data_IF_386472355017
#
_entry.id   IF_386472355017
#
_cell.length_a   1.000
_cell.length_b   1.000
_cell.length_c   1.000
_cell.angle_alpha   90.00
_cell.angle_beta   90.00
_cell.angle_gamma   90.00
#
_symmetry.space_group_name_H-M   'P 1'
#
loop_
_entity.id
_entity.type
_entity.pdbx_description
1 polymer ?
#
# COMPACT_ATOMS: atom_id res chain seq x y z
N UNK A 1 0.60 15.60 8.37
CA UNK A 1 -0.55 16.07 8.10
C UNK A 1 -1.69 15.15 8.04
N UNK A 2 -2.43 15.38 9.20
CA UNK A 2 -3.89 15.03 9.47
C UNK A 2 -4.73 15.72 9.11
N UNK A 3 -4.94 15.67 7.42
CA UNK A 3 -6.18 15.61 6.93
C UNK A 3 -7.47 14.29 7.21
N UNK A 4 -8.05 15.03 7.65
CA UNK A 4 -9.47 14.52 7.55
C UNK A 4 -9.59 13.52 6.13
N UNK A 5 -8.76 12.62 5.34
CA UNK A 5 -8.90 12.26 3.99
C UNK A 5 -10.31 11.72 4.40
N UNK A 6 -11.16 12.04 3.42
CA UNK A 6 -12.65 11.50 3.33
C UNK A 6 -12.84 10.04 2.71
N UNK A 7 -13.76 9.50 3.77
CA UNK A 7 -13.79 7.35 3.38
C UNK A 7 -14.38 7.91 1.57
N UNK A 8 -13.62 7.23 0.89
CA UNK A 8 -14.11 7.13 -0.73
C UNK A 8 -14.90 5.95 -0.78
N UNK A 9 -16.00 6.12 -1.67
CA UNK A 9 -16.90 5.28 -2.00
C UNK A 9 -16.99 4.16 -2.71
N UNK A 10 -17.28 3.12 -2.71
CA UNK A 10 -16.54 1.65 -3.70
C UNK A 10 -18.09 1.60 -4.79
N UNK A 11 -17.43 1.42 -5.91
CA UNK A 11 -18.44 1.45 -6.91
C UNK A 11 -18.93 0.29 -7.69
N UNK A 12 -19.71 -0.64 -8.22
CA UNK A 12 -19.47 -1.57 -8.73
C UNK A 12 -19.33 -0.96 -10.57
N UNK A 13 -18.85 -2.43 -11.65
CA UNK A 13 -19.10 -2.17 -13.00
C UNK A 13 -20.64 -1.12 -13.29
N UNK A 14 -21.63 -1.26 -12.89
CA UNK A 14 -22.50 -0.72 -13.24
C UNK A 14 -22.45 1.50 -12.99
N UNK A 15 -21.80 1.49 -11.82
CA UNK A 15 -21.60 2.74 -11.36
C UNK A 15 -22.62 2.60 -10.11
N UNK A 16 -23.26 1.96 -9.56
CA UNK A 16 -23.72 1.80 -8.42
C UNK A 16 -22.54 1.86 -7.28
N UNK A 17 -22.99 2.09 -5.90
CA UNK A 17 -22.32 2.21 -4.65
C UNK A 17 -22.58 1.13 -3.98
N UNK A 18 -21.29 0.11 -4.29
CA UNK A 18 -21.39 -1.49 -2.96
C UNK A 18 -21.64 -1.29 -1.90
N UNK A 19 -22.47 -1.71 -1.21
CA UNK A 19 -23.30 -1.74 0.17
C UNK A 19 -21.67 -2.95 0.49
N UNK A 20 -21.43 -2.66 1.87
CA UNK A 20 -20.50 -3.39 2.41
C UNK A 20 -21.17 -4.80 2.97
N UNK A 21 -20.34 -6.30 2.40
CA UNK A 21 -20.80 -7.47 2.94
C UNK A 21 -22.08 -7.69 2.10
N UNK A 22 -22.37 -7.40 1.27
CA UNK A 22 -22.92 -7.52 0.01
C UNK A 22 -22.75 -8.53 -1.37
N UNK A 23 -22.55 -7.37 -1.63
CA UNK A 23 -22.31 -7.70 -3.55
C UNK A 23 -20.54 -6.93 -3.52
N UNK A 24 -20.50 -6.01 -2.00
CA UNK A 24 -19.12 -5.29 -2.86
C UNK A 24 -17.61 -5.92 -1.86
N UNK A 25 -16.94 -5.26 -1.04
CA UNK A 25 -15.79 -5.28 -0.33
C UNK A 25 -16.47 -5.84 0.76
N UNK A 26 -16.01 -7.03 1.75
CA UNK A 26 -16.06 -7.52 2.94
C UNK A 26 -15.27 -7.14 3.73
N UNK A 27 -15.48 -6.50 4.90
CA UNK A 27 -14.55 -6.39 6.27
C UNK A 27 -14.86 -7.00 7.36
N UNK A 28 -13.98 -7.63 8.48
CA UNK A 28 -14.47 -8.16 9.20
C UNK A 28 -13.38 -7.38 10.56
N UNK A 29 -13.48 -7.04 11.89
CA UNK A 29 -13.25 -6.83 13.22
C UNK A 29 -12.30 -7.77 13.32
N UNK A 30 -11.27 -8.06 13.36
CA UNK A 30 -10.21 -9.01 13.97
C UNK A 30 -10.40 -9.70 15.51
N UNK A 31 -10.96 -8.99 16.21
CA UNK A 31 -12.00 -9.66 17.50
C UNK A 31 -12.47 -10.44 17.41
N UNK A 32 -13.48 -10.66 16.29
CA UNK A 32 -14.68 -11.41 16.17
C UNK A 32 -13.64 -12.43 15.62
N UNK A 33 -12.51 -13.10 14.90
CA UNK A 33 -12.45 -13.69 14.22
C UNK A 33 -10.63 -14.20 14.53
N UNK A 34 -10.33 -14.26 15.60
CA UNK A 34 -8.67 -14.24 16.45
C UNK A 34 -9.51 -15.73 17.08
N UNK A 35 -8.88 -16.57 16.51
CA UNK A 35 -8.67 -18.28 16.69
C UNK A 35 -7.25 -18.61 17.41
N UNK A 36 -7.36 -20.16 17.27
CA UNK A 36 -5.88 -20.61 18.45
C UNK A 36 -5.01 -19.85 17.63
N UNK A 37 -3.91 -19.94 18.98
CA UNK A 37 -2.79 -19.42 18.89
C UNK A 37 -2.80 -17.87 18.68
N UNK A 38 -4.07 -16.88 19.67
CA UNK A 38 -4.36 -15.45 19.16
C UNK A 38 -3.81 -15.21 18.01
N UNK A 39 -4.10 -15.98 16.68
CA UNK A 39 -4.02 -15.38 15.09
C UNK A 39 -5.33 -15.47 14.41
N UNK A 40 -4.91 -14.61 13.34
CA UNK A 40 -6.34 -14.70 12.11
C UNK A 40 -5.72 -15.87 10.75
N UNK A 41 -4.46 -16.68 10.87
CA UNK A 41 -4.33 -17.55 10.34
C UNK A 41 -5.39 -18.56 9.35
N UNK A 42 -5.76 -19.26 10.54
CA UNK A 42 -6.98 -20.19 9.56
C UNK A 42 -8.07 -19.65 9.03
N UNK A 43 -8.75 -17.62 9.97
CA UNK A 43 -9.49 -17.04 8.70
C UNK A 43 -9.14 -17.23 7.20
N UNK A 44 -7.95 -16.39 7.23
CA UNK A 44 -7.86 -15.38 6.12
C UNK A 44 -7.25 -16.61 4.75
N UNK A 45 -6.99 -17.76 5.29
CA UNK A 45 -7.16 -18.96 4.10
C UNK A 45 -8.51 -19.13 4.06
N UNK A 46 -9.45 -19.36 4.17
CA UNK A 46 -10.58 -19.54 3.82
C UNK A 46 -11.50 -18.78 3.77
N UNK A 47 -11.24 -17.19 3.89
CA UNK A 47 -11.43 -15.90 3.64
C UNK A 47 -10.58 -15.16 3.00
N UNK A 48 -9.93 -15.46 1.37
CA UNK A 48 -9.01 -14.44 0.89
C UNK A 48 -9.80 -13.33 0.29
N UNK A 49 -10.48 -12.66 0.09
CA UNK A 49 -11.49 -11.75 -0.33
C UNK A 49 -12.04 -10.40 1.12
N UNK A 50 -11.46 -11.17 2.06
CA UNK A 50 -12.36 -10.41 3.23
C UNK A 50 -10.89 -9.23 4.15
N UNK A 51 -11.68 -8.01 4.05
CA UNK A 51 -10.42 -6.84 4.90
C UNK A 51 -10.45 -7.49 6.19
N UNK A 52 -9.22 -7.90 7.04
CA UNK A 52 -9.35 -7.53 8.48
C UNK A 52 -9.17 -6.38 8.82
N UNK A 53 -9.88 -6.22 9.77
CA UNK A 53 -9.53 -4.57 10.39
C UNK A 53 -9.28 -4.89 11.64
N UNK A 54 -8.23 -3.63 12.51
CA UNK A 54 -7.80 -3.70 13.47
C UNK A 54 -8.17 -2.39 14.67
N UNK A 55 -8.69 -1.71 15.23
CA UNK A 55 -8.68 -0.88 16.01
C UNK A 55 -8.09 -0.45 16.69
N UNK A 56 -7.38 -1.35 17.50
CA UNK A 56 -6.69 -1.59 18.92
C UNK A 56 -4.95 -1.60 17.99
N UNK A 57 -4.41 -1.42 19.05
CA UNK A 57 -2.45 -1.67 18.89
C UNK A 57 -2.63 -3.18 19.39
N UNK A 58 -1.61 -3.43 18.24
CA UNK A 58 -0.71 -3.37 17.53
C UNK A 58 -1.18 -2.57 15.83
N UNK A 59 -2.55 -2.66 16.00
CA UNK A 59 -3.28 -2.43 14.37
C UNK A 59 -2.60 -3.28 13.43
N UNK A 60 -2.80 -4.28 13.87
CA UNK A 60 -2.44 -5.63 13.18
C UNK A 60 -3.56 -6.73 12.45
N UNK A 61 -3.45 -7.25 11.20
CA UNK A 61 -4.39 -7.43 10.79
C UNK A 61 -4.44 -9.80 11.28
N UNK A 62 -3.22 -9.64 11.43
CA UNK A 62 -2.90 -11.40 11.80
C UNK A 62 -2.68 -11.65 13.71
N UNK A 63 -2.68 -10.28 14.34
CA UNK A 63 -2.90 -10.82 15.49
C UNK A 63 -3.84 -9.58 16.84
N UNK A 64 -3.83 -9.26 17.64
CA UNK A 64 -4.46 -8.38 18.57
C UNK A 64 -3.01 -8.76 19.89
N UNK A 65 -2.00 -9.35 19.63
CA UNK A 65 -1.31 -9.51 20.66
C UNK A 65 0.43 -9.19 20.32
N UNK A 66 0.69 -8.15 20.96
CA UNK A 66 2.16 -7.40 20.73
C UNK A 66 3.37 -9.01 20.96
N UNK A 67 4.00 -8.77 19.90
CA UNK A 67 4.82 -10.01 19.74
C UNK A 67 4.65 -11.25 19.12
N UNK A 68 3.26 -11.52 18.89
CA UNK A 68 2.93 -12.47 18.44
C UNK A 68 2.73 -12.28 16.79
N UNK A 69 2.70 -11.06 16.25
CA UNK A 69 3.07 -10.88 15.06
C UNK A 69 3.79 -12.03 13.81
N UNK A 70 3.40 -12.07 12.74
CA UNK A 70 4.31 -12.96 11.76
C UNK A 70 5.34 -12.12 10.96
N UNK A 71 6.39 -11.83 11.34
CA UNK A 71 7.29 -11.11 10.55
C UNK A 71 7.99 -11.72 9.34
N UNK A 72 7.75 -13.10 8.80
CA UNK A 72 8.63 -14.10 7.60
C UNK A 72 7.23 -14.13 6.80
N UNK A 73 6.12 -13.50 6.66
CA UNK A 73 5.14 -13.93 5.96
C UNK A 73 5.13 -13.31 4.60
N UNK A 74 6.06 -12.53 4.44
CA UNK A 74 6.52 -11.35 2.95
C UNK A 74 7.81 -11.91 2.99
N UNK A 75 8.33 -12.69 3.46
CA UNK A 75 9.38 -13.55 2.57
C UNK A 75 10.79 -12.94 2.45
N UNK A 76 11.10 -11.74 3.58
CA UNK A 76 12.03 -11.06 3.80
C UNK A 76 13.01 -11.96 4.85
N UNK A 77 14.36 -12.10 4.45
CA UNK A 77 15.19 -13.15 4.71
C UNK A 77 14.50 -14.76 5.08
N UNK A 78 13.02 -15.09 4.44
CA UNK A 78 12.87 -16.53 4.76
C UNK A 78 12.30 -17.38 3.06
N UNK A 79 12.32 -18.36 3.05
CA UNK A 79 12.02 -19.02 2.05
C UNK A 79 10.66 -19.06 1.73
N UNK A 80 9.89 -19.27 0.56
CA UNK A 80 8.77 -18.66 -0.09
C UNK A 80 7.89 -19.93 0.36
N UNK A 81 6.34 -19.58 1.00
CA UNK A 81 5.29 -20.35 1.46
C UNK A 81 4.45 -20.51 0.25
N UNK A 82 3.42 -21.26 0.48
CA UNK A 82 2.06 -21.19 -0.63
C UNK A 82 1.39 -20.43 -0.52
N UNK A 83 1.89 -19.03 0.58
CA UNK A 83 1.29 -17.73 0.72
C UNK A 83 1.54 -16.43 0.59
N UNK A 84 2.75 -16.61 -0.33
CA UNK A 84 3.38 -15.66 -1.16
C UNK A 84 2.44 -15.05 -1.91
N UNK A 85 2.31 -13.60 -2.37
CA UNK A 85 1.41 -13.33 -2.52
C UNK A 85 1.92 -13.24 -4.28
N UNK A 86 3.79 -13.17 -3.91
CA UNK A 86 4.39 -13.17 -5.18
C UNK A 86 4.97 -14.36 -6.10
N UNK A 87 4.78 -14.75 -7.61
CA UNK A 87 4.92 -16.16 -7.83
C UNK A 87 6.03 -16.63 -7.91
N UNK A 88 6.42 -17.53 -8.42
CA UNK A 88 7.72 -18.21 -8.36
C UNK A 88 8.74 -17.77 -9.29
N UNK A 89 9.80 -17.06 -8.85
CA UNK A 89 10.67 -16.25 -9.34
C UNK A 89 10.53 -14.84 -8.99
N UNK A 90 9.68 -14.34 -8.28
CA UNK A 90 9.16 -13.03 -7.86
C UNK A 90 9.31 -12.94 -6.20
N UNK A 91 9.80 -12.01 -5.45
CA UNK A 91 9.63 -11.76 -4.24
C UNK A 91 8.95 -10.06 -3.58
N UNK A 92 8.18 -10.05 -2.91
CA UNK A 92 7.86 -8.90 -2.47
C UNK A 92 9.22 -7.71 -2.72
N UNK A 93 9.20 -6.66 -2.79
CA UNK A 93 10.23 -5.69 -2.53
C UNK A 93 11.00 -5.66 -1.26
N UNK A 94 12.19 -6.10 -1.51
CA UNK A 94 13.24 -5.50 0.04
C UNK A 94 13.26 -3.85 0.44
N UNK A 95 13.46 -3.70 1.36
CA UNK A 95 14.08 -2.61 1.59
C UNK A 95 15.21 -2.15 0.51
N UNK A 96 15.56 -0.52 0.40
CA UNK A 96 16.17 -0.14 -0.57
C UNK A 96 16.07 -0.50 -2.23
N UNK A 97 15.30 -1.47 -2.56
CA UNK A 97 14.09 -1.65 -4.07
C UNK A 97 13.95 -0.09 -4.56
N UNK A 98 13.48 0.97 -3.99
CA UNK A 98 12.72 2.38 -4.37
C UNK A 98 14.06 3.18 -4.11
N UNK A 99 15.27 3.42 -3.65
CA UNK A 99 16.13 4.40 -3.48
C UNK A 99 16.29 5.09 -4.24
N UNK A 100 16.59 4.95 -5.23
CA UNK A 100 16.28 5.59 -6.85
C UNK A 100 15.12 6.49 -6.87
N UNK A 101 13.96 6.36 -6.42
CA UNK A 101 12.66 7.15 -6.27
C UNK A 101 12.94 8.55 -5.20
N UNK A 102 14.07 8.60 -4.38
CA UNK A 102 14.32 9.93 -3.94
C UNK A 102 15.03 10.81 -4.83
N UNK A 103 14.62 12.10 -4.24
CA UNK A 103 15.87 13.26 -4.41
C UNK A 103 16.94 12.78 -4.01
N UNK A 104 18.24 12.93 -4.55
CA UNK A 104 19.40 12.69 -4.12
C UNK A 104 20.13 13.89 -3.45
N UNK A 105 19.68 15.32 -4.04
CA UNK A 105 20.58 16.05 -4.13
C UNK A 105 19.64 17.89 -3.65
N UNK A 106 18.46 18.02 -3.91
CA UNK A 106 17.66 19.13 -3.81
C UNK A 106 16.02 18.99 -3.61
N UNK A 107 16.04 20.02 -2.52
CA UNK A 107 14.24 19.52 -1.99
C UNK A 107 13.65 20.67 -2.89
N UNK A 108 14.13 21.35 -3.67
CA UNK A 108 13.55 22.66 -4.65
C UNK A 108 13.17 22.43 -6.28
N UNK A 109 14.04 21.11 -6.95
CA UNK A 109 13.65 20.78 -7.38
C UNK A 109 12.41 20.21 -7.91
N UNK A 110 11.14 20.07 -8.92
CA UNK A 110 10.17 19.81 -9.11
C UNK A 110 10.66 18.07 -8.87
N UNK A 111 9.20 16.78 -8.74
CA UNK A 111 9.27 15.57 -9.01
C UNK A 111 9.58 15.28 -10.75
N UNK A 112 9.93 16.33 -10.97
CA UNK A 112 10.81 15.99 -12.54
C UNK A 112 12.05 15.15 -12.67
N UNK A 113 12.21 13.70 -13.10
CA UNK A 113 12.85 12.50 -13.17
C UNK A 113 12.63 11.24 -13.21
N UNK A 114 13.42 10.33 -12.85
CA UNK A 114 13.10 8.87 -12.42
C UNK A 114 11.36 8.69 -11.80
N UNK A 115 10.47 9.37 -10.94
CA UNK A 115 9.09 9.19 -10.85
C UNK A 115 8.40 10.31 -10.68
N UNK A 116 8.12 11.19 -11.83
CA UNK A 116 7.14 12.30 -11.79
C UNK A 116 5.58 12.08 -11.66
N UNK A 117 4.87 12.72 -11.14
CA UNK A 117 3.56 12.51 -10.84
C UNK A 117 2.25 12.88 -12.45
N UNK A 118 1.40 12.36 -12.30
CA UNK A 118 0.23 12.41 -13.45
C UNK A 118 -0.99 13.05 -12.77
N UNK A 119 -1.62 13.73 -13.53
CA UNK A 119 -3.17 14.23 -12.60
C UNK A 119 -4.10 14.14 -14.17
N UNK A 120 -5.02 12.78 -14.62
CA UNK A 120 -5.89 13.08 -15.87
C UNK A 120 -4.60 12.55 -16.98
N UNK A 121 -3.52 11.75 -16.82
CA UNK A 121 -2.78 11.11 -17.66
C UNK A 121 -1.46 12.46 -18.12
N UNK A 122 -1.88 13.72 -17.34
CA UNK A 122 -1.07 14.56 -18.02
C UNK A 122 0.46 15.11 -16.68
N UNK A 123 1.26 15.40 -17.21
CA UNK A 123 2.51 15.43 -16.25
C UNK A 123 2.42 16.36 -15.54
N UNK A 124 1.87 16.28 -14.47
CA UNK A 124 1.62 17.48 -13.66
C UNK A 124 2.40 17.83 -12.17
N UNK A 125 3.40 18.67 -11.91
CA UNK A 125 4.45 19.42 -10.93
C UNK A 125 4.48 20.38 -10.06
N UNK A 126 3.04 20.90 -10.39
CA UNK A 126 2.30 22.35 -9.19
C UNK A 126 2.62 21.63 -7.93
N UNK A 127 2.76 20.01 -7.65
CA UNK A 127 2.93 19.81 -6.12
C UNK A 127 1.29 19.94 -5.24
N UNK A 128 0.21 20.74 -5.98
CA UNK A 128 -0.93 21.54 -5.63
C UNK A 128 -1.69 20.13 -4.61
N UNK A 129 -2.13 20.33 -3.88
CA UNK A 129 -2.76 19.98 -2.78
C UNK A 129 -3.97 19.85 -3.34
N UNK A 130 -5.09 18.54 -3.43
CA UNK A 130 -6.93 19.07 -4.15
C UNK A 130 -7.49 18.44 -5.12
N UNK A 131 -5.99 18.02 -6.05
CA UNK A 131 -6.38 17.34 -7.47
C UNK A 131 -6.36 15.59 -7.10
N UNK A 132 -7.54 15.28 -6.98
CA UNK A 132 -7.91 14.09 -6.64
C UNK A 132 -8.67 13.46 -8.17
N UNK A 133 -7.99 12.33 -8.51
CA UNK A 133 -8.61 11.59 -9.54
C UNK A 133 -8.28 10.12 -10.05
N UNK A 134 -9.32 9.16 -10.65
CA UNK A 134 -9.04 8.41 -10.88
C UNK A 134 -7.98 7.54 -11.57
N UNK A 135 -7.16 8.06 -12.22
CA UNK A 135 -6.17 7.98 -13.11
C UNK A 135 -4.72 8.57 -12.72
N UNK A 136 -4.24 8.98 -11.52
CA UNK A 136 -3.63 9.54 -10.71
C UNK A 136 -2.68 8.24 -10.15
N UNK A 137 -1.31 8.73 -10.43
CA UNK A 137 -0.41 7.64 -9.97
C UNK A 137 0.92 8.22 -10.64
N UNK A 138 2.27 7.58 -10.55
CA UNK A 138 3.72 8.09 -10.96
C UNK A 138 4.10 6.65 -11.49
N UNK A 139 5.05 7.67 -12.74
CA UNK A 139 5.29 6.69 -13.73
C UNK A 139 7.40 6.94 -13.80
N UNK A 140 7.34 5.55 -13.55
CA UNK A 140 8.50 5.01 -13.11
C UNK A 140 9.63 4.73 -14.10
N UNK A 141 10.54 6.06 -14.57
CA UNK A 141 11.58 5.93 -15.48
C UNK A 141 12.85 5.62 -15.20
N UNK A 142 14.07 5.02 -15.71
CA UNK A 142 14.99 4.74 -15.70
C UNK A 142 16.36 5.47 -15.82
N UNK A 143 15.86 6.50 -15.50
CA UNK A 143 16.75 7.71 -15.89
C UNK A 143 16.65 9.06 -15.07
N UNK A 144 17.50 9.74 -14.72
CA UNK A 144 17.68 10.86 -13.62
C UNK A 144 17.11 11.96 -14.27
N UNK A 145 17.19 12.30 -15.46
CA UNK A 145 16.76 13.48 -16.43
C UNK A 145 15.45 12.63 -16.73
N UNK A 146 14.73 11.92 -16.57
CA UNK A 146 13.45 11.97 -17.25
C UNK A 146 12.99 11.75 -18.16
N UNK A 147 13.89 11.76 -19.08
CA UNK A 147 14.08 11.05 -20.34
C UNK A 147 14.34 9.55 -20.85
N UNK A 148 14.12 8.87 -19.50
CA UNK A 148 14.58 7.40 -19.49
C UNK A 148 12.85 6.64 -20.09
N UNK A 149 13.26 5.58 -20.29
CA UNK A 149 12.24 4.58 -20.64
C UNK A 149 11.27 4.71 -19.86
N UNK A 150 9.88 4.22 -19.62
CA UNK A 150 8.89 3.73 -18.82
C UNK A 150 9.29 2.69 -18.19
N UNK A 151 9.38 2.30 -17.17
CA UNK A 151 9.35 1.38 -16.51
C UNK A 151 8.27 0.48 -15.67
N UNK A 152 7.93 1.32 -15.21
CA UNK A 152 6.75 1.01 -14.29
C UNK A 152 5.85 2.01 -14.11
N UNK A 153 4.41 1.48 -13.68
CA UNK A 153 2.84 2.53 -12.81
C UNK A 153 2.79 1.93 -11.72
N UNK A 154 2.80 3.28 -10.80
CA UNK A 154 2.38 3.11 -9.49
C UNK A 154 1.60 3.96 -9.64
N UNK A 155 0.11 3.44 -9.49
CA UNK A 155 -1.10 4.10 -9.41
C UNK A 155 -1.41 4.69 -7.66
N UNK A 156 -1.91 5.56 -8.05
CA UNK A 156 -2.55 6.31 -6.52
C UNK A 156 -3.90 5.63 -5.97
N UNK A 157 -3.33 4.33 -5.44
CA UNK A 157 -4.66 3.67 -5.78
C UNK A 157 -4.91 3.41 -3.83
N UNK A 158 -4.73 4.48 -3.02
CA UNK A 158 -4.91 4.49 -1.95
C UNK A 158 -4.61 3.36 -0.84
N UNK A 159 -5.15 3.25 0.22
CA UNK A 159 -5.28 2.22 1.49
C UNK A 159 -6.71 1.90 1.73
N UNK A 160 -6.40 1.02 2.22
CA UNK A 160 -7.94 0.47 3.58
C UNK A 160 -7.41 1.00 4.57
N UNK A 161 -7.94 1.81 5.32
CA UNK A 161 -7.60 2.07 6.82
C UNK A 161 -7.69 0.64 8.09
N UNK A 162 -6.66 0.25 8.58
CA UNK A 162 -7.17 -0.44 9.58
C UNK A 162 -8.01 -0.25 10.80
N UNK A 163 -8.57 1.02 10.91
CA UNK A 163 -9.38 1.37 11.85
C UNK A 163 -10.87 1.27 11.49
N UNK A 164 -10.91 1.50 9.81
CA UNK A 164 -12.25 0.99 9.77
C UNK A 164 -12.70 0.55 8.25
N UNK A 165 -11.62 0.03 7.81
CA UNK A 165 -11.35 -0.50 6.45
C UNK A 165 -12.00 0.25 5.46
N UNK A 166 -11.89 1.50 5.41
CA UNK A 166 -12.48 2.24 4.37
C UNK A 166 -11.51 2.46 3.67
N UNK A 167 -11.81 2.73 2.26
CA UNK A 167 -10.78 3.48 1.11
C UNK A 167 -9.95 4.97 1.62
N UNK A 168 -9.31 5.49 1.29
CA UNK A 168 -8.80 6.29 2.21
C UNK A 168 -7.64 7.14 0.54
N UNK A 169 -6.97 8.29 0.84
CA UNK A 169 -6.23 8.72 -0.39
C UNK A 169 -6.25 7.81 -1.88
N UNK A 170 -7.16 7.65 -2.16
CA UNK A 170 -7.50 6.84 -3.45
C UNK A 170 -7.46 8.21 -4.57
N UNK A 171 -6.37 8.02 -5.43
CA UNK A 171 -6.42 9.68 -6.73
C UNK A 171 -5.12 10.57 -5.57
N UNK A 172 -5.33 10.45 -4.88
CA UNK A 172 -4.28 10.90 -3.44
C UNK A 172 -2.70 10.89 -3.81
N UNK A 173 -2.59 9.52 -3.55
CA UNK A 173 -1.22 9.06 -3.22
C UNK A 173 -1.37 7.09 -3.50
N UNK A 174 0.20 7.01 -3.42
CA UNK A 174 -0.06 5.37 -3.55
C UNK A 174 0.91 4.91 -2.46
N UNK A 175 0.49 3.50 -2.38
CA UNK A 175 1.42 3.05 -0.68
C UNK A 175 1.88 1.19 -1.30
N UNK A 176 2.56 1.15 -0.71
CA UNK A 176 3.55 -0.51 -1.87
C UNK A 176 4.21 -0.52 -0.37
N UNK A 177 3.89 -2.05 0.03
CA UNK A 177 4.66 -2.72 1.30
C UNK A 177 5.58 -3.52 0.57
N UNK A 178 6.89 -3.22 1.34
CA UNK A 178 8.06 -3.48 1.41
C UNK A 178 8.02 -4.79 1.97
N UNK A 179 8.90 -5.94 2.11
CA UNK A 179 9.03 -7.01 2.87
C UNK A 179 9.60 -6.65 4.01
N UNK A 180 10.13 -5.73 4.49
CA UNK A 180 10.67 -5.37 5.49
C UNK A 180 9.88 -4.99 6.79
N UNK A 181 9.99 -5.60 8.29
CA UNK A 181 9.60 -5.20 9.50
C UNK A 181 9.97 -4.13 9.95
N UNK A 182 9.04 -3.14 11.09
CA UNK A 182 9.50 -2.56 11.64
C UNK A 182 8.82 -2.78 12.93
N UNK A 183 9.50 -3.46 14.09
CA UNK A 183 8.86 -3.61 15.58
C UNK A 183 6.97 -4.41 15.06
N UNK A 184 6.12 -3.67 15.71
CA UNK A 184 4.81 -3.93 15.29
C UNK A 184 4.21 -3.46 14.01
N UNK A 185 5.34 -2.76 12.97
CA UNK A 185 4.74 -2.24 12.09
C UNK A 185 5.62 -2.60 10.70
N UNK A 186 5.24 -2.25 9.07
CA UNK A 186 5.89 -2.55 8.23
C UNK A 186 6.65 -1.76 7.52
N UNK A 187 7.59 -1.68 6.72
CA UNK A 187 8.10 -0.49 5.87
C UNK A 187 7.57 -0.50 4.75
N UNK A 188 6.99 0.69 3.51
CA UNK A 188 6.94 0.84 2.63
C UNK A 188 7.25 1.82 1.61
N UNK A 189 6.83 2.23 0.73
CA UNK A 189 6.96 3.29 -0.15
C UNK A 189 5.69 3.92 0.16
N UNK A 190 5.80 5.37 -0.19
CA UNK A 190 4.34 5.60 0.37
C UNK A 190 5.06 7.24 -0.97
N UNK A 191 3.82 7.43 -1.63
CA UNK A 191 3.69 8.60 -2.53
C UNK A 191 2.77 9.65 -2.87
N UNK A 192 2.60 10.79 -2.65
CA UNK A 192 1.75 11.80 -2.51
C UNK A 192 2.00 12.72 -3.81
N UNK A 193 1.26 13.70 -3.94
CA UNK A 193 1.64 14.44 -5.26
C UNK A 193 2.39 15.70 -4.79
N UNK A 194 2.74 15.84 -3.42
CA UNK A 194 3.68 16.72 -3.22
C UNK A 194 5.14 16.04 -2.57
N UNK A 195 5.09 14.57 -2.70
CA UNK A 195 6.46 13.90 -1.89
C UNK A 195 6.08 12.45 -2.23
N UNK A 196 7.13 11.81 -2.14
CA UNK A 196 7.59 10.65 -1.58
C UNK A 196 8.48 10.36 -0.80
N UNK A 197 8.41 8.98 -0.22
CA UNK A 197 9.29 8.36 1.17
C UNK A 197 9.24 6.85 0.66
N UNK A 198 10.46 6.46 0.65
CA UNK A 198 11.00 5.51 0.33
C UNK A 198 10.79 4.27 1.80
N UNK A 199 11.14 4.25 2.84
CA UNK A 199 11.10 3.88 3.76
C UNK A 199 10.37 4.42 4.73
N UNK A 200 8.44 4.69 4.13
CA UNK A 200 7.59 4.77 5.63
C UNK A 200 6.86 4.14 6.31
N UNK A 201 7.24 3.97 8.03
CA UNK A 201 6.73 3.35 8.61
C UNK A 201 5.38 2.84 8.86
N UNK A 202 4.10 2.24 8.65
CA UNK A 202 3.41 1.66 9.20
C UNK A 202 2.47 1.02 9.56
N UNK A 203 1.30 0.75 10.72
CA UNK A 203 1.24 -0.39 11.28
C UNK A 203 0.42 -2.13 9.78
N UNK A 204 0.72 -2.86 10.45
CA UNK A 204 0.42 -4.00 9.50
C UNK A 204 -1.28 -4.09 8.68
N UNK A 205 -2.02 -3.85 9.99
CA UNK A 205 -3.17 -3.71 9.63
C UNK A 205 -3.66 -2.78 8.08
N UNK A 206 -2.81 -1.80 7.63
CA UNK A 206 -2.86 -1.10 6.34
C UNK A 206 -3.07 -2.24 5.69
N UNK A 207 -4.34 -1.90 4.55
CA UNK A 207 -4.13 -3.14 3.01
C UNK A 207 -3.15 -1.68 2.36
N UNK A 208 -2.21 -2.03 1.60
CA UNK A 208 -1.40 -1.11 1.27
C UNK A 208 -1.22 -2.16 -0.68
N UNK A 209 -0.94 -1.67 -1.37
CA UNK A 209 -0.67 -2.71 -2.89
C UNK A 209 0.26 -3.26 -2.59
N UNK A 210 1.06 -4.45 -3.31
CA UNK A 210 2.44 -4.57 -2.93
C UNK A 210 2.49 -4.78 -4.75
N UNK A 211 3.91 -4.76 -4.65
CA UNK A 211 4.80 -4.72 -6.11
C UNK A 211 5.61 -6.12 -6.22
N UNK A 212 5.34 -7.09 -6.76
CA UNK A 212 6.66 -8.26 -6.61
C UNK A 212 7.78 -7.51 -7.56
N UNK A 213 8.87 -7.99 -7.01
CA UNK A 213 10.11 -7.76 -7.60
C UNK A 213 10.98 -9.44 -8.71
N UNK A 214 11.56 -8.84 -9.07
CA UNK A 214 12.34 -10.64 -9.58
C UNK A 214 13.42 -10.68 -9.15
N UNK A 215 13.38 -12.13 -8.31
CA UNK A 215 14.31 -12.78 -7.31
C UNK A 215 15.66 -12.67 -7.80
#
# INVERSE_FOLDING_TARGET
>A
MSGNATVCKIYGGNGAELSEDIEGFKKVDITTIIGENANTFKYTVLNPLTFIYNVAVPNDWYTTVDDNQNDTLWGDNADKSAYDPCPRGWRIAPNGTWNDFSRTEDASQPLSGTFPYYIKGVIQEDGKTGDFHQTNGRLYKGASSGTGTPLAWYPSAGVLAPAIGAIRYAGAGGYIWQSTVSQTNAIGLLFYLSNTMNNGIRARGYAFSIRCVQE
#
